data_IF_127746920938
#
_entry.id   IF_127746920938
#
_cell.length_a   1.000
_cell.length_b   1.000
_cell.length_c   1.000
_cell.angle_alpha   90.00
_cell.angle_beta   90.00
_cell.angle_gamma   90.00
#
_symmetry.space_group_name_H-M   'P 1'
#
loop_
_entity.id
_entity.type
_entity.pdbx_description
1 polymer ?
#
# COMPACT_ATOMS: atom_id res chain seq x y z
N UNK A 1 15.18 -2.39 12.68
CA UNK A 1 13.93 -2.16 12.82
C UNK A 1 13.93 -0.50 12.13
N UNK A 2 12.91 -0.25 12.01
CA UNK A 2 12.60 1.08 11.23
C UNK A 2 12.44 2.00 12.50
N UNK A 3 12.90 3.16 12.79
CA UNK A 3 12.42 3.98 14.48
C UNK A 3 11.12 4.66 14.19
N UNK A 4 10.55 4.48 12.96
CA UNK A 4 9.33 4.95 13.25
C UNK A 4 7.75 3.52 13.11
N UNK A 5 8.63 2.50 13.29
CA UNK A 5 7.69 1.29 13.96
C UNK A 5 8.39 0.78 15.15
N UNK A 6 8.47 2.36 15.85
CA UNK A 6 9.03 1.82 17.18
C UNK A 6 8.38 0.65 18.34
N UNK A 7 7.37 0.41 17.86
CA UNK A 7 5.95 -0.69 18.64
C UNK A 7 6.48 -1.73 18.76
N UNK A 8 7.43 -2.26 17.69
CA UNK A 8 8.39 -3.78 17.48
C UNK A 8 9.62 -3.77 17.84
N UNK A 9 10.33 -4.91 19.14
CA UNK A 9 11.74 -5.02 18.83
C UNK A 9 12.11 -6.55 18.40
N UNK A 10 13.33 -6.46 18.43
CA UNK A 10 13.91 -8.44 18.73
C UNK A 10 13.21 -9.19 17.46
N UNK A 11 12.72 -8.82 17.03
CA UNK A 11 12.65 -9.96 15.68
C UNK A 11 13.44 -10.85 16.11
N UNK A 12 12.87 -12.67 16.09
CA UNK A 12 13.50 -13.44 15.55
C UNK A 12 12.47 -14.84 15.15
N UNK A 13 13.22 -15.65 15.62
CA UNK A 13 12.17 -17.12 15.34
C UNK A 13 11.43 -17.08 14.16
N UNK A 14 12.45 -16.92 12.61
CA UNK A 14 11.29 -16.92 11.68
C UNK A 14 10.97 -18.24 10.77
N UNK A 15 10.44 -18.54 10.23
CA UNK A 15 9.58 -19.29 9.53
C UNK A 15 8.72 -18.74 8.37
N UNK A 16 9.62 -19.66 7.04
CA UNK A 16 8.67 -19.50 5.48
C UNK A 16 7.70 -20.09 5.03
N UNK A 17 6.44 -19.42 5.05
CA UNK A 17 4.95 -20.38 4.42
C UNK A 17 4.84 -19.67 2.97
N UNK A 18 4.54 -21.28 2.04
CA UNK A 18 3.82 -21.09 0.92
C UNK A 18 2.62 -20.98 1.30
N UNK A 19 1.16 -19.69 0.89
CA UNK A 19 0.00 -20.54 0.95
C UNK A 19 -0.74 -19.69 -0.19
N UNK A 20 -1.50 -20.29 -0.50
CA UNK A 20 -2.17 -20.30 -1.83
C UNK A 20 -1.04 -19.44 -2.99
N UNK A 21 0.16 -20.22 -3.17
CA UNK A 21 0.78 -19.25 -4.51
C UNK A 21 1.97 -17.85 -3.53
N UNK A 22 1.22 -17.54 -2.30
CA UNK A 22 2.02 -16.20 -1.92
C UNK A 22 3.18 -17.02 -1.40
N UNK A 23 4.15 -15.90 -0.78
CA UNK A 23 5.23 -16.51 0.25
C UNK A 23 4.88 -15.14 1.20
N UNK A 24 5.21 -16.06 2.38
CA UNK A 24 4.90 -15.10 3.64
C UNK A 24 6.03 -15.58 4.70
N UNK A 25 6.50 -15.10 5.73
CA UNK A 25 6.72 -14.93 7.08
C UNK A 25 6.42 -14.56 7.97
N UNK A 26 6.48 -16.33 9.10
CA UNK A 26 6.02 -16.09 10.33
C UNK A 26 7.31 -15.39 11.35
N UNK A 27 6.80 -14.66 12.49
CA UNK A 27 8.12 -14.26 13.01
C UNK A 27 7.14 -13.88 14.37
N UNK A 28 8.29 -13.69 15.22
CA UNK A 28 7.72 -13.20 16.48
C UNK A 28 8.58 -11.72 17.27
N UNK A 29 8.11 -11.08 17.86
CA UNK A 29 8.78 -9.77 18.09
C UNK A 29 7.94 -9.55 19.43
N UNK A 30 9.02 -8.37 20.14
CA UNK A 30 8.06 -7.95 21.47
C UNK A 30 7.55 -6.54 21.24
N UNK A 31 6.37 -6.32 21.68
CA UNK A 31 5.84 -5.02 21.76
C UNK A 31 6.75 -4.38 22.51
N UNK A 32 7.27 -3.00 21.75
CA UNK A 32 7.41 -1.30 22.74
C UNK A 32 6.33 -0.70 22.45
N UNK A 33 6.32 0.70 23.24
CA UNK A 33 6.93 1.10 24.61
C UNK A 33 6.78 -0.30 25.68
N UNK A 34 5.58 -1.23 25.70
CA UNK A 34 5.52 -2.30 26.93
C UNK A 34 6.59 -2.46 28.14
N UNK A 35 7.25 -1.95 27.65
CA UNK A 35 8.67 -2.83 28.37
C UNK A 35 8.86 -4.06 28.20
N UNK A 36 9.24 -4.24 26.46
CA UNK A 36 9.63 -5.05 25.86
C UNK A 36 9.49 -6.74 26.14
N UNK A 37 10.69 -7.23 26.94
CA UNK A 37 10.63 -8.22 27.66
C UNK A 37 9.53 -8.87 28.34
N UNK A 38 9.07 -7.95 29.45
CA UNK A 38 7.74 -8.59 30.30
C UNK A 38 6.12 -8.73 29.91
N UNK A 39 6.32 -8.11 28.67
CA UNK A 39 5.17 -7.90 27.60
C UNK A 39 4.53 -9.54 27.01
N UNK A 40 5.80 -10.46 26.79
CA UNK A 40 5.81 -11.57 26.48
C UNK A 40 5.97 -10.91 24.53
N UNK A 41 6.30 -12.25 24.01
CA UNK A 41 5.97 -11.92 22.13
C UNK A 41 5.23 -12.51 21.54
N UNK A 42 4.80 -11.91 20.68
CA UNK A 42 3.74 -11.61 19.62
C UNK A 42 3.77 -12.19 18.76
N UNK A 43 3.18 -13.09 17.93
CA UNK A 43 3.37 -13.80 16.20
C UNK A 43 2.88 -12.79 15.85
N UNK A 44 3.84 -12.59 14.58
CA UNK A 44 3.33 -11.23 13.50
C UNK A 44 3.72 -12.27 12.03
N UNK A 45 2.66 -12.03 10.75
CA UNK A 45 3.18 -12.30 9.80
C UNK A 45 2.90 -11.43 8.85
N UNK A 46 3.89 -11.39 7.90
CA UNK A 46 4.58 -10.63 6.56
C UNK A 46 4.41 -11.11 5.56
N UNK A 47 4.10 -10.40 4.42
CA UNK A 47 4.04 -11.04 2.85
C UNK A 47 5.55 -10.96 2.64
N UNK A 48 6.22 -11.90 1.94
CA UNK A 48 7.52 -11.60 1.37
C UNK A 48 7.18 -10.98 -0.29
N UNK A 49 8.13 -10.81 -0.66
CA UNK A 49 8.39 -10.75 -1.87
C UNK A 49 9.79 -11.12 -2.21
N UNK A 50 9.78 -10.93 -3.93
CA UNK A 50 11.34 -11.52 -4.52
C UNK A 50 11.58 -10.33 -5.07
N UNK A 51 13.03 -9.65 -4.97
CA UNK A 51 13.27 -8.77 -5.53
C UNK A 51 14.60 -9.26 -6.06
N UNK A 52 15.34 -8.52 -7.45
CA UNK A 52 16.51 -8.69 -8.14
C UNK A 52 17.16 -7.96 -7.12
N UNK A 53 18.50 -8.56 -6.88
CA UNK A 53 19.88 -7.91 -6.72
C UNK A 53 20.96 -7.93 -7.24
N UNK A 54 21.03 -6.65 -7.84
CA UNK A 54 21.67 -6.64 -8.62
C UNK A 54 23.13 -6.98 -8.48
N UNK A 55 23.47 -6.53 -7.35
CA UNK A 55 25.15 -7.22 -6.80
C UNK A 55 25.24 -8.91 -6.05
N UNK A 56 24.00 -9.63 -6.13
CA UNK A 56 24.51 -10.85 -5.95
C UNK A 56 23.98 -11.54 -7.55
N UNK A 57 23.04 -10.99 -8.18
CA UNK A 57 22.93 -11.59 -9.39
C UNK A 57 21.73 -12.54 -9.32
N UNK A 58 20.82 -12.68 -8.51
CA UNK A 58 19.66 -13.30 -8.03
C UNK A 58 18.60 -12.22 -7.34
N UNK A 59 17.56 -12.98 -7.20
CA UNK A 59 16.25 -12.98 -6.74
C UNK A 59 16.13 -12.59 -5.34
N UNK A 60 16.58 -11.86 -4.12
CA UNK A 60 16.32 -12.41 -2.84
C UNK A 60 14.99 -11.68 -1.94
N UNK A 61 14.92 -12.49 -1.17
CA UNK A 61 13.76 -12.30 -0.78
C UNK A 61 13.59 -11.02 0.54
N UNK A 62 12.29 -10.66 0.15
CA UNK A 62 12.21 -9.23 1.03
C UNK A 62 11.10 -9.27 1.77
N UNK A 63 10.98 -9.02 3.28
CA UNK A 63 9.33 -9.40 4.42
C UNK A 63 9.07 -7.63 4.04
N UNK A 64 7.85 -7.94 4.10
CA UNK A 64 6.94 -6.52 3.84
C UNK A 64 6.81 -6.27 5.56
N UNK A 65 8.05 -6.47 6.22
CA UNK A 65 7.48 -6.15 7.93
C UNK A 65 8.57 -6.00 8.67
N UNK A 66 8.93 -6.10 10.15
CA UNK A 66 7.96 -5.34 10.63
C UNK A 66 7.29 -4.60 10.20
N UNK A 67 5.45 -3.86 10.60
CA UNK A 67 5.04 -2.52 10.41
C UNK A 67 3.72 -2.63 11.45
N UNK A 68 3.35 -1.59 11.96
CA UNK A 68 1.97 -1.79 12.35
C UNK A 68 1.35 -0.85 10.91
N UNK A 69 1.62 -0.83 10.08
CA UNK A 69 0.22 -0.41 8.52
C UNK A 69 -0.18 -1.93 8.61
N UNK A 70 -1.30 -0.81 8.02
CA UNK A 70 -2.72 -2.24 7.67
C UNK A 70 -2.04 -3.17 6.55
N UNK A 71 -2.20 -3.88 6.53
CA UNK A 71 -1.58 -5.54 5.27
C UNK A 71 -2.84 -6.22 4.60
N UNK A 72 -2.85 -6.46 3.87
CA UNK A 72 -3.73 -7.25 3.21
C UNK A 72 -3.72 -8.45 3.93
N UNK A 73 -4.47 -9.10 4.32
CA UNK A 73 -5.11 -10.56 5.03
C UNK A 73 -4.23 -11.47 3.74
N UNK A 74 -3.81 -12.72 4.15
CA UNK A 74 -3.64 -13.93 3.04
C UNK A 74 -5.33 -14.46 2.64
N UNK A 75 -4.77 -14.66 1.15
CA UNK A 75 -6.07 -14.93 0.34
C UNK A 75 -7.00 -16.02 0.84
N UNK A 76 -6.13 -16.79 1.84
CA UNK A 76 -7.03 -18.51 2.22
C UNK A 76 -7.63 -17.07 3.19
N UNK A 77 -7.74 -16.58 3.74
CA UNK A 77 -8.61 -15.85 5.04
C UNK A 77 -9.39 -14.92 4.09
N UNK A 78 -9.29 -14.12 3.36
CA UNK A 78 -9.63 -12.98 2.48
C UNK A 78 -10.57 -13.26 1.43
N UNK A 79 -10.85 -14.36 1.01
CA UNK A 79 -11.16 -14.72 -0.42
C UNK A 79 -10.61 -13.94 -1.86
N UNK A 80 -9.68 -13.09 -1.02
CA UNK A 80 -8.95 -12.09 -2.16
C UNK A 80 -7.60 -12.12 -2.49
N UNK A 81 -6.96 -11.64 -3.92
CA UNK A 81 -5.52 -11.39 -3.91
C UNK A 81 -5.25 -10.17 -4.37
N UNK A 82 -4.27 -9.50 -4.26
CA UNK A 82 -3.68 -8.14 -5.19
C UNK A 82 -3.59 -8.93 -6.48
N UNK A 83 -4.38 -7.62 -7.19
CA UNK A 83 -4.49 -7.52 -8.55
C UNK A 83 -3.76 -6.49 -8.98
N UNK A 84 -3.11 -5.96 -8.53
CA UNK A 84 -1.94 -4.54 -9.04
C UNK A 84 -1.32 -4.80 -9.85
N UNK A 85 -0.19 -6.13 -9.43
CA UNK A 85 1.01 -7.00 -10.56
C UNK A 85 -0.03 -7.08 -12.28
N UNK A 86 -1.18 -7.15 -12.79
CA UNK A 86 -1.93 -7.10 -13.70
C UNK A 86 -2.36 -5.99 -14.70
N UNK A 87 -2.38 -4.94 -13.75
CA UNK A 87 -2.04 -3.33 -14.35
C UNK A 87 -1.19 -2.79 -15.02
N UNK A 88 -1.45 -2.03 -15.82
CA UNK A 88 -0.38 -1.30 -16.20
C UNK A 88 -0.72 -0.13 -15.65
N UNK A 89 0.70 0.58 -15.08
CA UNK A 89 0.43 1.87 -14.72
C UNK A 89 1.18 3.19 -15.08
N UNK A 90 0.15 3.93 -14.69
CA UNK A 90 1.30 5.06 -15.44
C UNK A 90 0.75 6.41 -14.50
N UNK A 91 1.58 7.72 -14.77
CA UNK A 91 1.44 8.58 -14.02
C UNK A 91 1.60 9.75 -14.49
N UNK A 92 1.09 11.05 -13.92
CA UNK A 92 1.63 12.22 -14.66
C UNK A 92 2.50 13.10 -13.74
N UNK A 93 3.55 13.52 -14.14
CA UNK A 93 4.64 14.19 -13.09
C UNK A 93 5.44 13.50 -12.79
N UNK A 94 5.51 12.66 -13.22
CA UNK A 94 6.61 11.71 -12.69
C UNK A 94 8.19 11.42 -13.01
N UNK A 95 8.69 11.18 -11.66
CA UNK A 95 10.12 11.13 -12.15
C UNK A 95 10.90 9.82 -12.53
N UNK A 96 11.50 9.96 -13.26
CA UNK A 96 12.81 8.76 -13.56
C UNK A 96 11.85 7.01 -13.77
N UNK A 97 10.90 7.15 -14.49
CA UNK A 97 9.99 6.14 -14.92
C UNK A 97 10.19 5.07 -13.48
N UNK A 98 9.55 6.11 -12.71
CA UNK A 98 9.10 5.40 -10.65
C UNK A 98 8.02 4.75 -10.65
N UNK A 99 7.22 4.59 -11.21
CA UNK A 99 5.62 3.92 -11.77
C UNK A 99 5.65 3.13 -11.32
N UNK A 100 6.52 2.10 -11.92
CA UNK A 100 7.08 0.63 -11.85
C UNK A 100 6.93 0.34 -10.12
N UNK A 101 7.24 1.21 -9.49
CA UNK A 101 7.62 1.32 -7.86
C UNK A 101 6.20 0.96 -7.25
N UNK A 102 5.03 1.37 -7.70
CA UNK A 102 3.62 1.40 -7.26
C UNK A 102 3.19 -0.04 -7.39
N UNK A 103 3.60 -1.19 -8.07
CA UNK A 103 3.09 -2.41 -7.89
C UNK A 103 4.01 -3.51 -7.77
N UNK A 104 5.68 -3.27 -7.21
CA UNK A 104 6.37 -4.29 -7.30
C UNK A 104 6.29 -4.95 -6.01
N UNK A 105 5.44 -4.96 -5.37
CA UNK A 105 5.02 -5.93 -4.16
C UNK A 105 5.72 -5.56 -2.62
N UNK A 106 6.43 -4.12 -2.96
CA UNK A 106 7.44 -3.59 -1.61
C UNK A 106 6.47 -2.70 -0.92
N UNK A 107 5.56 -3.10 0.01
CA UNK A 107 4.33 -2.20 0.60
C UNK A 107 5.40 -1.83 1.69
N UNK A 108 6.57 -2.13 2.48
CA UNK A 108 7.85 -1.41 3.69
C UNK A 108 9.15 -0.96 3.01
N UNK A 109 8.98 0.61 2.67
CA UNK A 109 10.17 0.99 2.45
C UNK A 109 11.13 1.22 3.34
N UNK A 110 12.29 0.31 3.84
CA UNK A 110 13.46 1.06 4.61
C UNK A 110 14.14 2.20 4.07
N UNK A 111 14.63 2.83 5.21
CA UNK A 111 15.14 3.99 4.72
C UNK A 111 16.42 4.07 3.45
N UNK A 112 16.97 2.66 3.42
CA UNK A 112 17.80 2.53 2.46
C UNK A 112 16.98 2.18 1.03
N UNK A 113 16.20 2.25 0.81
CA UNK A 113 15.40 1.76 -0.26
C UNK A 113 14.63 2.81 -0.81
N UNK A 114 14.53 3.92 -0.28
CA UNK A 114 14.12 5.25 -0.73
C UNK A 114 14.45 5.27 -2.10
N UNK A 115 14.98 4.85 -3.08
CA UNK A 115 15.64 5.08 -4.37
C UNK A 115 14.09 3.77 -5.12
N UNK A 116 13.51 2.82 -4.20
CA UNK A 116 12.52 2.19 -4.85
C UNK A 116 11.37 2.48 -4.53
N UNK A 117 10.60 3.71 -4.34
CA UNK A 117 9.42 4.38 -4.83
C UNK A 117 9.07 5.22 -5.55
N UNK A 118 7.67 5.14 -5.74
CA UNK A 118 7.11 6.10 -6.37
C UNK A 118 7.29 7.50 -6.26
N UNK A 119 7.98 8.68 -7.45
CA UNK A 119 8.13 9.94 -7.12
C UNK A 119 7.64 10.48 -8.09
N UNK A 120 6.86 12.10 -7.79
CA UNK A 120 6.37 12.94 -8.90
C UNK A 120 6.74 14.02 -8.52
N UNK A 121 6.89 15.19 -9.03
CA UNK A 121 6.92 16.41 -8.66
C UNK A 121 5.80 16.66 -7.97
N UNK A 122 6.05 17.83 -7.01
CA UNK A 122 4.70 18.38 -6.20
C UNK A 122 3.46 19.43 -7.30
N UNK A 123 2.20 19.21 -6.76
CA UNK A 123 1.05 19.87 -7.35
C UNK A 123 -0.02 18.55 -7.56
N UNK A 124 -0.55 18.37 -9.01
CA UNK A 124 -1.48 17.64 -8.90
C UNK A 124 -0.97 16.64 -9.64
N UNK A 125 -1.26 15.25 -8.85
CA UNK A 125 -0.49 14.06 -9.45
C UNK A 125 -2.10 13.19 -9.66
N UNK A 126 -1.90 12.51 -11.01
CA UNK A 126 -3.12 11.58 -11.52
C UNK A 126 -2.06 9.99 -11.47
N UNK A 127 -2.52 8.93 -11.11
CA UNK A 127 -1.92 7.74 -10.82
C UNK A 127 -2.90 7.02 -11.56
N UNK A 128 -2.98 6.44 -12.96
CA UNK A 128 -4.18 5.47 -13.51
C UNK A 128 -3.22 3.92 -13.34
N UNK A 129 -4.06 3.19 -12.92
CA UNK A 129 -4.05 1.89 -12.99
C UNK A 129 -5.07 1.40 -14.22
N UNK A 130 -4.62 0.77 -15.30
CA UNK A 130 -5.36 0.07 -16.25
C UNK A 130 -5.53 -1.74 -16.57
N UNK A 131 -6.56 -2.48 -16.35
CA UNK A 131 -6.28 -3.52 -16.59
C UNK A 131 -7.02 -3.80 -17.90
N UNK A 132 -6.16 -5.32 -18.28
CA UNK A 132 -6.27 -5.65 -19.59
C UNK A 132 -7.73 -6.02 -19.47
N UNK A 133 -8.19 -6.95 -18.99
CA UNK A 133 -9.32 -7.59 -18.20
C UNK A 133 -9.82 -7.15 -16.89
N UNK A 134 -11.08 -6.49 -17.18
CA UNK A 134 -12.55 -6.37 -16.07
C UNK A 134 -11.47 -7.16 -14.21
N UNK A 135 -11.44 -6.24 -13.98
CA UNK A 135 -11.22 -7.26 -12.17
C UNK A 135 -11.92 -6.70 -11.14
N UNK A 136 -12.34 -7.83 -10.45
CA UNK A 136 -13.21 -7.59 -9.10
C UNK A 136 -12.72 -7.03 -8.02
N UNK A 137 -13.08 -6.29 -7.21
CA UNK A 137 -12.04 -5.42 -6.73
C UNK A 137 -12.94 -5.14 -5.28
N UNK A 138 -12.32 -5.25 -4.19
CA UNK A 138 -13.27 -4.67 -2.88
C UNK A 138 -12.81 -3.48 -1.56
N UNK A 139 -11.23 -3.49 -2.29
CA UNK A 139 -10.10 -2.45 -0.99
C UNK A 139 -9.12 -2.06 -2.06
N UNK A 140 -8.58 -0.98 -1.42
CA UNK A 140 -7.44 -0.48 -2.08
C UNK A 140 -6.31 -0.11 -1.13
N UNK A 141 -5.29 0.23 -0.70
CA UNK A 141 -4.33 0.14 -0.19
C UNK A 141 -3.03 1.27 -0.75
N UNK A 142 -3.14 2.30 -0.03
CA UNK A 142 -1.81 3.26 -0.69
C UNK A 142 -0.71 3.18 0.48
N UNK A 143 0.06 2.47 0.59
CA UNK A 143 1.25 2.79 1.57
C UNK A 143 2.14 4.03 0.89
N UNK A 144 2.20 4.65 2.20
CA UNK A 144 2.98 6.53 1.91
C UNK A 144 4.59 6.11 2.32
N UNK A 145 5.35 7.04 1.86
CA UNK A 145 6.58 6.98 1.64
C UNK A 145 7.14 6.66 3.65
N UNK A 146 8.25 6.33 3.61
CA UNK A 146 8.49 6.57 4.99
C UNK A 146 9.66 8.06 5.18
N UNK A 147 10.08 8.79 4.08
CA UNK A 147 10.39 10.00 4.20
C UNK A 147 9.33 11.08 4.65
N UNK A 148 9.68 11.71 5.36
CA UNK A 148 8.55 12.34 6.09
C UNK A 148 8.29 14.05 5.12
N UNK A 149 9.26 14.18 4.53
CA UNK A 149 9.25 15.37 3.86
C UNK A 149 8.60 15.25 2.38
N UNK A 150 8.32 14.00 2.30
CA UNK A 150 7.79 13.86 1.09
C UNK A 150 6.33 12.62 0.96
N UNK A 151 5.89 12.94 1.99
CA UNK A 151 4.34 12.11 2.42
C UNK A 151 3.29 12.94 1.57
N UNK A 152 2.18 11.88 2.10
CA UNK A 152 0.73 12.60 1.39
C UNK A 152 0.09 12.55 3.05
N UNK A 153 -0.95 13.31 3.32
CA UNK A 153 -2.27 12.97 4.34
C UNK A 153 -3.32 12.63 4.05
N UNK A 154 -3.41 12.65 3.18
CA UNK A 154 -5.01 12.55 2.07
C UNK A 154 -4.70 11.98 0.56
N UNK A 155 -5.37 11.56 0.05
CA UNK A 155 -6.24 11.39 -1.16
C UNK A 155 -7.27 11.83 -1.97
N UNK A 156 -6.81 12.54 -2.81
CA UNK A 156 -8.12 14.13 -3.12
C UNK A 156 -8.74 13.18 -3.62
N UNK A 157 -9.04 11.89 -4.71
CA UNK A 157 -9.71 11.19 -5.42
C UNK A 157 -9.39 9.86 -5.49
N UNK A 158 -10.68 9.08 -5.46
CA UNK A 158 -9.91 7.13 -6.39
C UNK A 158 -11.76 7.33 -7.00
N UNK A 159 -11.15 7.08 -8.23
CA UNK A 159 -12.14 7.18 -8.99
C UNK A 159 -12.01 5.66 -9.89
N UNK A 160 -13.52 4.87 -10.22
CA UNK A 160 -13.38 3.48 -10.84
C UNK A 160 -14.21 3.63 -12.03
N UNK A 161 -13.47 3.13 -13.18
CA UNK A 161 -13.94 2.86 -14.17
C UNK A 161 -15.22 1.71 -14.23
N UNK A 162 -16.11 1.87 -14.05
CA UNK A 162 -17.14 -0.11 -13.47
C UNK A 162 -17.16 -0.02 -15.16
N UNK A 163 -17.30 -1.82 -15.23
CA UNK A 163 -17.30 -2.59 -16.96
C UNK A 163 -18.88 -3.22 -16.24
N UNK A 164 -19.75 -2.89 -15.05
CA UNK A 164 -20.53 -3.35 -14.87
C UNK A 164 -21.48 -2.61 -13.81
N UNK A 165 -22.56 -2.46 -13.84
CA UNK A 165 -23.40 -1.26 -12.63
C UNK A 165 -23.90 -2.51 -11.28
N UNK A 166 -23.25 -2.43 -10.71
CA UNK A 166 -23.00 -2.98 -9.17
C UNK A 166 -25.12 -2.63 -8.45
N UNK A 167 -25.50 -3.92 -7.91
CA UNK A 167 -26.95 -3.54 -7.31
C UNK A 167 -27.01 -2.66 -6.69
N UNK A 168 -25.89 -2.01 -6.04
CA UNK A 168 -26.16 -0.77 -4.92
C UNK A 168 -25.95 0.01 -5.27
N UNK A 169 -25.41 0.70 -6.30
CA UNK A 169 -25.10 1.84 -7.53
C UNK A 169 -26.59 1.88 -8.39
N UNK A 170 -27.01 3.52 -8.01
CA UNK A 170 -28.25 4.15 -9.05
C UNK A 170 -27.94 3.52 -10.74
N UNK A 171 -27.24 2.87 -10.91
CA UNK A 171 -27.34 2.94 -12.26
C UNK A 171 -26.83 3.64 -13.38
N UNK A 172 -26.68 5.61 -13.29
CA UNK A 172 -26.62 6.29 -14.47
C UNK A 172 -25.25 6.26 -14.80
N UNK A 173 -24.21 5.90 -13.91
CA UNK A 173 -23.00 5.89 -14.48
C UNK A 173 -21.70 4.52 -14.30
N UNK A 174 -21.28 5.12 -15.21
CA UNK A 174 -19.99 3.96 -15.73
C UNK A 174 -18.76 4.11 -14.84
N UNK A 175 -18.51 5.20 -14.20
CA UNK A 175 -17.53 5.84 -12.85
C UNK A 175 -18.51 6.21 -11.60
N UNK A 176 -17.27 5.51 -10.62
CA UNK A 176 -18.07 6.11 -9.19
C UNK A 176 -16.69 6.57 -8.44
N UNK A 177 -16.84 7.34 -7.78
CA UNK A 177 -15.62 7.71 -6.84
C UNK A 177 -16.02 7.20 -5.53
N UNK A 178 -14.55 7.82 -4.66
CA UNK A 178 -14.37 6.87 -3.65
C UNK A 178 -15.95 7.57 -2.63
N UNK A 179 -16.10 8.89 -2.87
CA UNK A 179 -17.04 8.99 -1.56
C UNK A 179 -18.69 8.64 -2.28
N UNK A 180 -18.45 7.97 -3.27
CA UNK A 180 -20.41 7.40 -3.61
C UNK A 180 -20.29 5.36 -3.49
N UNK A 181 -18.93 5.46 -3.00
CA UNK A 181 -19.03 3.80 -2.41
C UNK A 181 -19.76 3.52 -0.62
N UNK A 182 -20.70 2.88 -0.53
CA UNK A 182 -21.10 2.21 0.76
C UNK A 182 -19.71 1.79 1.99
N UNK A 183 -19.19 2.79 2.38
CA UNK A 183 -17.84 2.05 3.01
C UNK A 183 -17.12 2.34 3.90
N UNK A 184 -16.29 2.31 5.15
CA UNK A 184 -15.66 3.36 5.80
C UNK A 184 -14.05 3.74 4.99
N UNK A 185 -13.83 5.03 4.80
CA UNK A 185 -12.34 5.27 4.93
C UNK A 185 -11.66 4.91 6.13
N UNK A 186 -10.76 3.80 6.46
CA UNK A 186 -10.14 3.76 7.54
C UNK A 186 -8.37 4.09 7.43
N UNK A 187 -8.71 5.47 7.46
CA UNK A 187 -7.49 6.22 7.45
C UNK A 187 -6.75 6.13 8.78
N UNK A 188 -5.04 5.11 8.80
CA UNK A 188 -4.78 5.89 9.88
C UNK A 188 -4.42 6.74 10.60
N UNK A 189 -5.23 7.68 10.94
CA UNK A 189 -4.77 8.50 11.51
C UNK A 189 -4.35 8.83 12.59
N UNK A 190 -2.95 9.62 12.71
CA UNK A 190 -2.65 9.95 14.61
C UNK A 190 -2.82 11.00 14.91
N UNK A 191 -3.64 11.28 16.27
CA UNK A 191 -4.39 12.34 17.15
C UNK A 191 -4.71 13.54 15.82
N UNK A 192 -3.87 14.17 15.49
CA UNK A 192 -4.05 15.34 14.78
C UNK A 192 -3.72 15.14 13.31
N UNK A 193 -4.45 14.45 12.69
CA UNK A 193 -4.98 14.78 11.45
C UNK A 193 -3.68 14.19 9.93
N UNK A 194 -4.14 13.51 9.79
CA UNK A 194 -3.59 12.56 8.30
C UNK A 194 -2.68 11.58 8.48
N UNK A 195 -2.38 11.04 7.37
CA UNK A 195 -1.67 9.64 7.50
C UNK A 195 -0.22 10.23 7.83
N UNK A 196 0.13 8.91 8.21
CA UNK A 196 1.63 9.53 8.66
C UNK A 196 2.63 8.71 7.70
N UNK A 197 4.00 9.26 7.44
CA UNK A 197 5.40 8.57 7.03
C UNK A 197 5.21 6.78 7.67
N UNK A 198 5.53 5.86 5.83
CA UNK A 198 4.84 4.90 6.28
C UNK A 198 4.06 3.64 6.29
N UNK A 199 2.70 4.88 6.46
CA UNK A 199 1.84 4.39 7.04
C UNK A 199 0.56 3.73 5.94
N UNK A 200 -0.73 3.11 6.01
CA UNK A 200 -1.31 2.90 4.61
C UNK A 200 -2.77 3.60 4.38
N UNK A 201 -2.97 4.51 3.52
CA UNK A 201 -4.33 5.20 2.97
C UNK A 201 -4.95 3.42 2.45
N UNK A 202 -6.27 3.34 3.66
CA UNK A 202 -7.04 1.77 3.22
C UNK A 202 -8.59 2.35 2.96
N UNK A 203 -9.17 1.76 2.51
CA UNK A 203 -10.47 2.13 1.73
C UNK A 203 -11.32 0.25 1.18
N UNK A 204 -12.36 0.29 1.92
CA UNK A 204 -12.55 -1.11 1.87
C UNK A 204 -13.85 -0.69 1.57
N UNK A 205 -14.93 -1.58 0.55
CA UNK A 205 -15.86 -1.34 -0.06
C UNK A 205 -16.69 -2.58 -0.74
N UNK A 206 -18.23 -2.41 -1.36
CA UNK A 206 -19.25 -3.65 -1.75
C UNK A 206 -18.15 -3.80 -3.25
N UNK A 207 -17.88 -5.20 -3.29
CA UNK A 207 -17.13 -5.94 -4.90
C UNK A 207 -17.85 -4.79 -5.94
N UNK A 208 -16.75 -4.58 -6.24
CA UNK A 208 -17.18 -3.88 -8.00
C UNK A 208 -16.24 -4.16 -8.89
N UNK A 209 -16.55 -4.10 -10.17
CA UNK A 209 -15.71 -5.02 -11.49
C UNK A 209 -15.52 -3.40 -12.24
N UNK A 210 -13.86 -3.32 -12.01
CA UNK A 210 -13.48 -2.19 -12.48
C UNK A 210 -12.35 -2.72 -13.61
N UNK A 211 -12.20 -1.69 -14.74
CA UNK A 211 -11.12 -2.04 -15.65
C UNK A 211 -10.04 -0.52 -15.69
N UNK A 212 -9.84 0.07 -15.11
CA UNK A 212 -9.32 1.44 -14.58
C UNK A 212 -9.79 1.86 -13.19
N UNK A 213 -8.45 2.38 -13.05
CA UNK A 213 -8.50 3.03 -11.45
C UNK A 213 -7.38 4.03 -11.62
N UNK A 214 -8.29 5.47 -11.43
CA UNK A 214 -7.20 6.18 -11.23
C UNK A 214 -7.66 7.23 -9.43
N UNK A 215 -6.01 7.68 -9.36
CA UNK A 215 -6.17 8.00 -8.29
C UNK A 215 -5.25 9.72 -7.89
N UNK A 216 -5.90 10.33 -7.62
CA UNK A 216 -5.98 11.78 -7.65
C UNK A 216 -5.24 12.54 -6.36
N UNK A 217 -3.65 13.15 -6.39
CA UNK A 217 -3.22 13.72 -5.25
C UNK A 217 -2.94 15.36 -5.91
N UNK A 218 -3.45 16.21 -4.60
CA UNK A 218 -3.54 17.55 -5.07
C UNK A 218 -2.12 18.13 -4.25
N UNK A 219 -1.62 19.51 -4.20
CA UNK A 219 -0.74 19.68 -3.24
C UNK A 219 -1.06 19.82 -1.45
N UNK A 220 -2.32 20.17 -1.81
CA UNK A 220 -3.03 20.91 -0.19
C UNK A 220 -3.02 19.06 0.31
N UNK A 221 -3.00 17.60 -0.17
CA UNK A 221 -2.43 16.46 0.11
C UNK A 221 -1.00 15.61 0.72
N UNK A 222 -0.41 17.31 0.71
CA UNK A 222 1.06 16.18 0.77
C UNK A 222 1.00 16.93 2.90
N UNK A 223 1.40 16.25 2.95
CA UNK A 223 2.38 16.36 4.50
C UNK A 223 3.45 17.07 4.93
N UNK A 224 4.25 16.76 4.15
CA UNK A 224 5.48 17.77 4.51
C UNK A 224 5.95 18.84 3.92
N UNK A 225 7.19 19.48 3.61
CA UNK A 225 7.38 20.41 3.09
C UNK A 225 8.16 19.99 1.67
N UNK A 226 8.50 18.66 1.23
CA UNK A 226 9.34 18.42 -0.07
C UNK A 226 8.40 18.74 -1.35
N UNK A 227 9.06 18.89 -1.99
CA UNK A 227 8.57 19.30 -3.32
C UNK A 227 8.13 17.81 -4.21
N UNK A 228 8.37 16.61 -3.98
CA UNK A 228 7.63 15.30 -4.10
C UNK A 228 6.98 15.24 -3.54
N UNK A 229 5.95 14.01 -4.37
CA UNK A 229 5.09 13.39 -3.70
C UNK A 229 5.81 11.71 -3.89
N UNK A 230 5.91 11.19 -3.10
CA UNK A 230 6.43 9.33 -2.51
C UNK A 230 4.92 8.75 -2.51
N UNK A 231 4.89 7.26 -3.07
CA UNK A 231 4.22 6.36 -2.40
C UNK A 231 5.15 5.40 -2.90
N UNK A 232 5.04 4.39 -1.75
CA UNK A 232 5.90 2.98 -1.88
C UNK A 232 4.90 2.28 -2.35
N UNK A 233 3.42 1.87 -2.60
CA UNK A 233 3.29 0.38 -3.08
C UNK A 233 1.76 1.31 -3.04
N UNK A 234 0.75 0.44 -4.22
CA UNK A 234 -0.47 0.21 -4.33
C UNK A 234 -0.74 -1.17 -4.22
N UNK A 235 -2.16 -1.33 -3.81
CA UNK A 235 -2.58 -2.74 -3.31
C UNK A 235 -4.11 -2.36 -3.46
N UNK A 236 -4.14 -3.48 -4.87
CA UNK A 236 -5.70 -3.19 -5.06
C UNK A 236 -6.42 -4.87 -4.80
#
# INVERSE_FOLDING_TARGET
VDERNTFMSNLGHVQFLKVDGQDWIVHWEFPAPFGGYDTGRIYALSQMTWQYNEKLGFDTPVANGPTTSLQPLPSVYSGYRNVTDKATVTATNEIDGSAKYLTDGMTVTMRRDESKQFRAKGGKTKITLTFKEPVTVRGILIYNSYNTENTFKNVSTINFALTETPAWHNGKEKSCFISDLPFAVEAYTLPEGGLQSGSAAVATFNEIKTNKIEIEFDKDDMLGKGDELRIAEIVV
#
